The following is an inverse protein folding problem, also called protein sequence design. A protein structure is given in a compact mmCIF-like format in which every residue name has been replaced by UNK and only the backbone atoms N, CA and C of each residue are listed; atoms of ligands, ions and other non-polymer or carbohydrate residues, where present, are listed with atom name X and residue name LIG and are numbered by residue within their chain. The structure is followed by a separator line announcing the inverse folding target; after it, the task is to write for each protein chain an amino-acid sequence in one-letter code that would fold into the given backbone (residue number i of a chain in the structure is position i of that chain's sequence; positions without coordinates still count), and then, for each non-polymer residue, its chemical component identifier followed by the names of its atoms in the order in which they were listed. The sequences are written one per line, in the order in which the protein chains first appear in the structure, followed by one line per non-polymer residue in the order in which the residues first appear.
data_IF_650523527812
#
_entry.id   IF_650523527812
#
_cell.length_a   1.000
_cell.length_b   1.000
_cell.length_c   1.000
_cell.angle_alpha   90.00
_cell.angle_beta   90.00
_cell.angle_gamma   90.00
#
_symmetry.space_group_name_H-M   'P 1'
#
loop_
_entity.id
_entity.type
_entity.pdbx_description
1 polymer ?
#
# COMPACT_ATOMS: atom_id res chain seq x y z
N UNK A 1 1.93 -6.41 5.90
CA UNK A 1 0.48 -6.63 5.69
C UNK A 1 -0.10 -5.68 6.65
N UNK A 2 -0.06 -5.20 7.62
CA UNK A 2 -0.52 -4.46 8.93
C UNK A 2 -1.48 -3.09 8.33
N UNK A 3 -0.30 -1.91 7.83
CA UNK A 3 -0.75 -1.22 7.06
C UNK A 3 -1.69 -0.98 5.96
N UNK A 4 -1.99 -2.12 4.96
CA UNK A 4 -3.09 -2.08 4.21
C UNK A 4 -4.50 -2.77 5.06
N UNK A 5 -4.30 -3.74 5.36
CA UNK A 5 -5.62 -3.78 6.50
C UNK A 5 -5.55 -2.99 7.61
N UNK A 6 -5.01 -1.59 7.82
CA UNK A 6 -5.62 -0.83 8.96
C UNK A 6 -6.26 0.37 7.87
N UNK A 7 -5.79 0.33 6.57
CA UNK A 7 -6.19 1.43 5.03
C UNK A 7 -7.56 0.42 4.85
N UNK A 8 -7.90 -0.84 4.83
CA UNK A 8 -9.37 -1.47 4.67
C UNK A 8 -10.34 -1.08 6.06
N UNK A 9 -9.68 -1.01 7.18
CA UNK A 9 -10.58 -0.09 7.99
C UNK A 9 -11.26 0.92 8.23
N UNK A 10 -9.52 1.75 7.57
CA UNK A 10 -9.95 3.78 7.65
C UNK A 10 -10.91 3.77 6.56
N UNK A 11 -10.67 3.41 5.30
CA UNK A 11 -11.51 3.82 4.38
C UNK A 11 -12.74 3.23 4.72
N UNK A 12 -13.05 1.81 5.23
CA UNK A 12 -14.71 1.56 5.68
C UNK A 12 -14.76 0.84 4.33
N UNK A 13 -16.13 0.09 4.29
CA UNK A 13 -16.85 -0.29 3.24
C UNK A 13 -18.33 -0.74 3.64
N UNK A 14 -18.94 0.65 2.96
CA UNK A 14 -20.45 0.82 3.00
C UNK A 14 -21.07 -0.49 2.13
N UNK A 15 -22.36 -0.35 2.38
CA UNK A 15 -23.13 -1.12 1.91
C UNK A 15 -23.19 -0.96 0.42
N UNK A 16 -23.06 0.54 0.30
CA UNK A 16 -23.15 0.92 -1.17
C UNK A 16 -21.90 0.03 -2.23
N UNK A 17 -20.78 -0.17 -1.07
CA UNK A 17 -19.28 -0.44 -1.48
C UNK A 17 -19.38 -2.17 -1.72
N UNK A 18 -20.37 -2.69 -1.70
CA UNK A 18 -20.66 -4.22 -1.37
C UNK A 18 -21.47 -4.78 -2.18
N UNK A 19 -22.19 -4.09 -3.37
CA UNK A 19 -22.90 -3.85 -4.87
C UNK A 19 -22.38 -4.56 -6.15
N UNK A 20 -20.65 -4.64 -6.31
CA UNK A 20 -19.70 -5.19 -7.15
C UNK A 20 -19.40 -6.40 -7.10
N UNK A 21 -19.47 -7.11 -6.52
CA UNK A 21 -18.55 -8.74 -5.94
C UNK A 21 -19.23 -9.02 -5.08
N UNK A 22 -20.61 -10.47 -5.07
CA UNK A 22 -21.47 -10.82 -4.35
C UNK A 22 -20.50 -11.80 -3.45
N UNK A 23 -19.31 -12.78 -3.47
CA UNK A 23 -18.59 -13.03 -2.50
C UNK A 23 -17.98 -12.38 -1.60
N UNK A 24 -17.80 -10.68 -1.73
CA UNK A 24 -17.51 -9.72 -0.96
C UNK A 24 -18.70 -8.88 -0.15
N UNK A 25 -19.55 -9.17 -0.58
CA UNK A 25 -20.83 -8.52 -0.28
C UNK A 25 -21.59 -8.91 1.43
N UNK A 26 -20.13 -10.09 2.08
CA UNK A 26 -20.89 -10.60 2.91
C UNK A 26 -19.65 -9.61 4.20
N UNK A 27 -18.54 -8.98 3.91
CA UNK A 27 -17.75 -8.47 4.47
C UNK A 27 -18.18 -6.72 4.45
N UNK A 28 -19.02 -6.17 5.32
CA UNK A 28 -19.07 -4.82 5.78
C UNK A 28 -18.28 -4.73 7.08
N UNK A 29 -17.68 -3.20 6.71
CA UNK A 29 -16.31 -2.88 7.43
C UNK A 29 -16.75 -1.98 8.50
N UNK A 30 -18.05 -1.44 7.98
CA UNK A 30 -18.94 -0.17 8.86
C UNK A 30 -18.36 1.14 7.86
N UNK A 31 -18.81 2.33 8.00
CA UNK A 31 -18.80 3.85 7.51
C UNK A 31 -17.42 3.99 7.71
N UNK A 32 -16.61 4.99 6.81
CA UNK A 32 -15.18 5.30 6.96
C UNK A 32 -14.90 5.83 8.00
N UNK A 33 -13.41 5.82 8.64
CA UNK A 33 -13.12 6.38 9.45
C UNK A 33 -12.41 7.43 9.36
N UNK A 34 -11.99 7.87 8.01
CA UNK A 34 -10.98 9.12 7.66
C UNK A 34 -11.06 10.22 8.39
N UNK A 35 -12.67 11.06 8.70
CA UNK A 35 -12.40 11.91 9.39
C UNK A 35 -12.46 11.65 10.87
N UNK A 36 -12.07 11.00 11.57
CA UNK A 36 -11.91 10.60 12.81
C UNK A 36 -10.02 9.86 13.30
N UNK A 37 -9.49 9.87 11.65
CA UNK A 37 -7.84 9.75 12.10
C UNK A 37 -7.40 10.71 11.49
N UNK A 38 -6.88 11.72 12.69
CA UNK A 38 -5.95 12.72 12.29
C UNK A 38 -4.70 12.50 11.51
N UNK A 39 -3.38 11.34 12.08
CA UNK A 39 -2.42 11.26 11.24
C UNK A 39 -2.33 9.80 11.18
N UNK A 40 -1.89 9.32 9.99
CA UNK A 40 -1.98 7.95 9.67
C UNK A 40 -0.17 7.43 9.16
N UNK A 41 0.69 7.33 9.76
CA UNK A 41 1.81 6.30 9.35
C UNK A 41 2.25 4.71 8.66
N UNK A 42 2.10 4.98 7.97
CA UNK A 42 2.40 3.42 7.01
C UNK A 42 3.17 3.23 7.11
N UNK A 43 4.00 2.22 7.99
CA UNK A 43 5.32 1.86 7.88
C UNK A 43 5.53 0.10 6.88
N UNK A 44 5.88 0.01 5.92
CA UNK A 44 6.21 -0.79 4.90
C UNK A 44 5.52 -1.82 4.62
N UNK A 45 4.58 -0.66 4.14
CA UNK A 45 3.27 -1.07 3.57
C UNK A 45 3.13 -1.96 2.16
N UNK A 46 2.29 -2.88 1.96
CA UNK A 46 2.71 -4.16 0.45
C UNK A 46 1.12 -3.56 0.18
N UNK A 47 0.72 -1.73 -0.50
CA UNK A 47 -0.21 -1.43 -1.18
C UNK A 47 -0.33 -1.45 -2.62
N UNK A 48 0.59 -2.12 -2.96
CA UNK A 48 0.92 -2.63 -4.40
C UNK A 48 1.16 -4.03 -4.32
N UNK A 49 1.40 -4.57 -3.47
CA UNK A 49 1.25 -6.38 -3.19
C UNK A 49 2.68 -6.26 -3.03
N UNK A 50 3.09 -8.11 -2.70
CA UNK A 50 4.56 -8.67 -2.47
C UNK A 50 4.68 -9.16 -3.80
N UNK A 51 5.96 -9.18 -4.14
CA UNK A 51 6.53 -10.21 -5.65
C UNK A 51 6.57 -11.40 -5.56
N UNK A 52 6.86 -11.82 -4.00
CA UNK A 52 6.52 -13.50 -3.84
C UNK A 52 5.21 -14.34 -4.36
N UNK A 53 3.99 -13.05 -3.94
CA UNK A 53 2.98 -13.05 -4.42
C UNK A 53 2.23 -13.14 -5.37
N UNK A 54 3.34 -13.02 -6.63
CA UNK A 54 3.13 -12.75 -8.33
C UNK A 54 2.63 -14.23 -8.41
N UNK A 55 3.36 -15.23 -7.93
CA UNK A 55 3.43 -16.61 -8.27
C UNK A 55 1.93 -16.70 -8.17
N UNK A 56 1.58 -17.63 -9.51
CA UNK A 56 0.35 -17.77 -9.71
C UNK A 56 -0.57 -18.98 -8.67
N UNK A 57 0.48 -20.27 -8.56
CA UNK A 57 0.16 -21.14 -7.72
C UNK A 57 0.06 -20.73 -6.16
N UNK A 58 1.25 -19.80 -5.67
CA UNK A 58 0.92 -19.00 -4.40
C UNK A 58 0.00 -18.01 -4.38
N UNK A 59 -0.74 -17.51 -5.46
CA UNK A 59 -2.23 -16.37 -5.48
C UNK A 59 -3.02 -17.67 -5.37
N UNK A 60 -3.37 -18.84 -5.34
CA UNK A 60 -4.19 -19.86 -5.48
C UNK A 60 -3.90 -20.30 -4.38
N UNK A 61 -2.73 -20.65 -3.39
CA UNK A 61 -2.95 -21.97 -2.40
C UNK A 61 -2.72 -20.93 -1.07
N UNK A 62 -2.32 -19.52 -1.75
CA UNK A 62 -1.84 -19.35 0.10
C UNK A 62 -2.79 -17.89 0.09
N UNK A 63 -3.42 -18.09 0.88
CA UNK A 63 -4.54 -17.16 1.33
C UNK A 63 -4.18 -15.07 1.47
N UNK A 64 -2.86 -15.41 2.11
CA UNK A 64 -2.12 -14.03 1.99
C UNK A 64 -1.91 -13.38 0.72
N UNK A 65 -2.16 -14.50 -0.59
CA UNK A 65 -1.27 -14.22 -1.95
C UNK A 65 -2.61 -13.68 -2.78
N UNK A 66 -3.58 -13.89 -2.46
CA UNK A 66 -5.28 -14.21 -3.43
C UNK A 66 -5.25 -13.38 -4.05
N UNK A 67 -5.46 -12.86 -5.41
CA UNK A 67 -6.07 -11.97 -6.39
C UNK A 67 -7.40 -11.14 -5.92
N UNK A 68 -7.93 -11.68 -4.56
CA UNK A 68 -9.27 -11.10 -4.35
C UNK A 68 -8.90 -10.22 -3.16
N UNK A 69 -8.51 -10.67 -1.95
CA UNK A 69 -8.20 -10.11 -0.63
C UNK A 69 -6.97 -10.43 -0.10
N UNK A 70 -6.07 -10.76 -1.16
CA UNK A 70 -4.21 -10.72 -0.50
C UNK A 70 -3.82 -9.72 -1.35
N UNK A 71 -2.21 -10.04 -1.05
CA UNK A 71 -1.11 -9.23 -1.09
C UNK A 71 -0.29 -9.22 -2.40
N UNK A 72 -1.52 -10.35 -3.82
CA UNK A 72 -1.12 -10.13 -5.30
C UNK A 72 -0.63 -9.11 -5.77
N UNK A 73 0.56 -9.06 -6.05
CA UNK A 73 1.33 -7.87 -6.71
C UNK A 73 0.97 -7.66 -8.74
N UNK A 74 0.10 -8.51 -8.82
CA UNK A 74 0.17 -9.21 -10.42
C UNK A 74 1.05 -10.08 -10.78
N UNK A 75 0.88 -10.69 -12.03
CA UNK A 75 1.80 -11.23 -12.63
C UNK A 75 2.23 -10.38 -13.82
N UNK A 76 2.56 -9.51 -13.11
CA UNK A 76 3.54 -8.07 -13.95
C UNK A 76 3.82 -8.64 -15.32
N UNK A 77 3.98 -7.13 -16.61
CA UNK A 77 4.11 -7.36 -17.81
C UNK A 77 4.60 -8.67 -18.31
N UNK A 78 3.65 -8.66 -19.67
CA UNK A 78 3.83 -9.64 -20.46
C UNK A 78 5.34 -10.34 -20.90
N UNK A 79 5.49 -11.76 -20.43
CA UNK A 79 6.89 -12.00 -20.58
C UNK A 79 8.15 -11.66 -19.72
N UNK A 80 7.68 -10.76 -18.62
CA UNK A 80 8.79 -10.65 -17.50
C UNK A 80 8.80 -11.34 -16.98
N UNK A 81 10.03 -12.10 -16.20
CA UNK A 81 10.59 -13.15 -14.89
C UNK A 81 9.74 -12.31 -13.79
N UNK A 82 9.54 -13.37 -12.97
CA UNK A 82 9.66 -12.59 -11.36
C UNK A 82 10.08 -11.70 -10.67
N UNK A 83 11.05 -12.43 -11.04
CA UNK A 83 12.64 -11.66 -10.26
C UNK A 83 12.38 -9.83 -10.95
N UNK A 84 12.44 -9.80 -12.03
CA UNK A 84 11.70 -8.05 -12.46
C UNK A 84 10.85 -7.27 -11.55
N UNK A 85 10.14 -7.87 -11.03
CA UNK A 85 9.10 -7.51 -9.99
C UNK A 85 9.58 -6.32 -9.24
N UNK A 86 10.84 -6.37 -8.50
CA UNK A 86 11.60 -5.48 -7.56
C UNK A 86 12.49 -4.60 -8.56
N UNK A 87 12.26 -4.49 -9.79
CA UNK A 87 13.00 -3.22 -10.95
C UNK A 87 11.65 -1.75 -10.32
N UNK A 88 12.65 -1.19 -10.44
CA UNK A 88 11.54 0.13 -10.84
C UNK A 88 11.81 0.63 -12.25
N UNK A 89 12.19 -0.37 -12.90
CA UNK A 89 11.96 -0.62 -14.83
C UNK A 89 12.24 -1.94 -15.10
N UNK A 90 11.11 -3.14 -15.44
CA UNK A 90 11.61 -4.24 -16.12
C UNK A 90 12.56 -4.09 -17.12
N UNK A 91 13.24 -5.27 -17.23
CA UNK A 91 14.17 -4.33 -18.68
C UNK A 91 13.40 -4.82 -19.76
N UNK A 92 13.01 -3.78 -20.56
CA UNK A 92 12.61 -3.37 -21.86
C UNK A 92 11.60 -1.78 -21.78
N UNK A 93 12.18 -0.80 -22.45
CA UNK A 93 11.01 0.04 -22.79
C UNK A 93 9.33 -0.81 -23.25
N UNK A 94 9.03 -1.30 -21.99
CA UNK A 94 7.65 -1.20 -22.08
C UNK A 94 6.62 0.06 -21.18
N UNK A 95 6.62 1.10 -21.52
CA UNK A 95 5.54 1.72 -20.78
C UNK A 95 3.96 1.32 -20.71
N UNK A 96 3.78 -0.11 -20.66
CA UNK A 96 3.17 -1.15 -20.20
C UNK A 96 3.18 -1.94 -19.00
N UNK A 97 4.07 -1.92 -18.39
CA UNK A 97 4.31 -2.23 -17.32
C UNK A 97 3.64 -1.63 -16.12
N UNK A 98 3.38 -0.56 -16.14
CA UNK A 98 2.74 0.10 -15.18
C UNK A 98 0.85 0.27 -15.58
N UNK A 99 0.88 -0.31 -16.62
CA UNK A 99 -0.71 -0.13 -17.16
C UNK A 99 -1.75 -1.67 -17.40
N UNK A 100 -2.42 -1.44 -15.89
CA UNK A 100 -3.33 -2.21 -15.81
C UNK A 100 -4.05 -2.74 -14.31
N UNK A 101 -2.87 -2.24 -13.42
CA UNK A 101 -3.18 -2.45 -12.36
C UNK A 101 -3.85 -3.65 -11.70
N UNK A 102 -3.20 -4.82 -12.41
CA UNK A 102 -3.33 -6.37 -12.15
C UNK A 102 -3.02 -6.43 -10.75
N UNK A 103 -3.34 -5.66 -9.62
CA UNK A 103 -2.72 -6.44 -8.64
C UNK A 103 -3.87 -6.89 -7.73
N UNK A 104 -4.01 -7.14 -6.84
CA UNK A 104 -5.46 -7.95 -6.18
C UNK A 104 -6.17 -7.19 -5.73
N UNK A 105 -7.55 -7.55 -6.13
CA UNK A 105 -9.27 -6.77 -6.32
C UNK A 105 -9.15 -5.75 -5.06
N UNK A 106 -9.22 -6.39 -3.96
CA UNK A 106 -8.84 -5.30 -2.80
C UNK A 106 -7.93 -3.94 -2.54
N UNK A 107 -6.70 -4.36 -2.70
CA UNK A 107 -5.57 -3.47 -3.13
C UNK A 107 -5.95 -2.21 -3.93
N UNK A 108 -6.44 -2.47 -5.36
CA UNK A 108 -7.14 -2.07 -6.25
C UNK A 108 -8.18 -1.31 -5.69
N UNK A 109 -8.85 -1.48 -4.97
CA UNK A 109 -10.12 -0.89 -4.20
C UNK A 109 -9.30 0.59 -3.39
N UNK A 110 -8.35 -0.01 -2.65
CA UNK A 110 -7.49 0.98 -1.79
C UNK A 110 -6.92 2.35 -2.52
N UNK A 111 -6.59 1.44 -3.46
CA UNK A 111 -5.60 2.71 -3.99
C UNK A 111 -6.39 3.43 -5.31
N UNK A 112 -7.95 3.28 -5.27
CA UNK A 112 -8.49 4.14 -6.63
C UNK A 112 -8.43 5.56 -6.21
N UNK A 113 -8.09 6.53 -7.58
CA UNK A 113 -7.68 7.64 -7.08
C UNK A 113 -8.80 8.57 -7.08
N UNK A 114 -10.16 8.25 -6.85
CA UNK A 114 -11.41 8.68 -6.65
C UNK A 114 -11.57 8.54 -4.82
N UNK A 115 -10.49 7.63 -4.36
CA UNK A 115 -10.80 7.46 -2.97
C UNK A 115 -9.94 8.64 -2.11
N UNK A 116 -10.60 9.57 -1.12
CA UNK A 116 -10.20 10.55 -0.04
C UNK A 116 -8.50 10.01 0.61
N UNK A 117 -7.98 10.72 0.95
CA UNK A 117 -6.49 10.39 1.71
C UNK A 117 -7.54 9.35 3.19
N UNK A 118 -6.12 8.48 3.12
CA UNK A 118 -6.66 7.62 4.51
C UNK A 118 -7.13 8.43 5.82
N UNK A 119 -6.11 9.98 6.11
CA UNK A 119 -6.14 10.69 6.90
C UNK A 119 -6.23 11.81 6.86
N UNK A 120 -6.33 12.96 7.42
CA UNK A 120 -5.81 14.29 7.55
C UNK A 120 -4.23 14.46 7.21
N UNK A 121 -3.27 13.56 7.75
CA UNK A 121 -2.10 13.62 7.32
C UNK A 121 -1.82 11.80 6.94
N UNK A 122 -1.17 11.68 6.23
CA UNK A 122 -0.48 10.77 6.25
C UNK A 122 0.77 10.31 5.39
N UNK A 123 1.43 9.50 6.39
CA UNK A 123 3.19 9.48 6.05
C UNK A 123 3.37 7.63 5.77
N UNK A 124 4.48 7.52 4.04
CA UNK A 124 4.89 6.33 3.79
C UNK A 124 6.16 6.12 4.78
N UNK A 125 6.44 5.07 4.63
CA UNK A 125 8.17 5.04 5.56
C UNK A 125 8.27 3.46 4.97
N UNK A 126 9.56 3.40 3.96
CA UNK A 126 10.11 2.26 3.59
C UNK A 126 11.88 1.96 3.92
N UNK A 127 12.25 1.32 3.52
CA UNK A 127 13.36 0.56 3.69
C UNK A 127 13.80 0.27 2.14
N UNK A 128 14.71 0.65 1.78
CA UNK A 128 15.61 -0.13 0.21
C UNK A 128 15.88 -1.32 0.45
N UNK A 129 16.58 -1.66 1.71
CA UNK A 129 17.06 -2.82 2.70
C UNK A 129 15.83 -3.56 3.11
N UNK A 130 14.63 -3.74 2.23
CA UNK A 130 13.79 -4.53 2.55
C UNK A 130 13.42 -5.46 2.32
N UNK A 131 13.99 -6.94 2.62
CA UNK A 131 13.80 -8.13 2.54
C UNK A 131 12.64 -8.83 1.43
N UNK A 132 11.68 -8.46 2.85
CA UNK A 132 10.37 -8.81 2.55
C UNK A 132 9.55 -8.26 1.12
N UNK A 133 9.53 -7.02 1.40
CA UNK A 133 9.02 -6.34 0.16
C UNK A 133 9.54 -6.14 -0.62
N UNK A 134 11.04 -6.66 -0.73
CA UNK A 134 12.16 -6.59 -2.05
C UNK A 134 13.62 -5.61 -1.91
N UNK A 135 14.04 -5.47 -2.33
CA UNK A 135 14.96 -4.27 -2.51
C UNK A 135 14.61 -3.18 -3.27
N UNK A 136 15.07 -2.49 -2.83
CA UNK A 136 14.18 -0.81 -3.11
C UNK A 136 12.72 -0.90 -3.34
N UNK A 137 11.62 -1.28 -2.85
CA UNK A 137 10.69 -1.45 -2.36
C UNK A 137 9.80 -1.51 -3.60
N UNK A 138 10.09 -2.10 -4.84
CA UNK A 138 9.32 -1.79 -6.15
C UNK A 138 8.16 -3.46 -6.22
N UNK A 139 7.17 -3.28 -6.86
CA UNK A 139 6.10 -4.29 -7.14
C UNK A 139 6.04 -3.40 -8.27
N UNK A 140 6.85 -4.29 -9.19
CA UNK A 140 5.92 -3.98 -10.95
C UNK A 140 6.08 -2.52 -11.24
N UNK A 141 6.99 -1.85 -10.80
CA UNK A 141 7.35 -0.30 -11.00
C UNK A 141 6.84 0.20 -10.54
N UNK A 142 6.25 0.32 -9.06
CA UNK A 142 5.91 1.14 -7.91
C UNK A 142 5.94 0.75 -6.74
N UNK A 143 6.70 1.84 -5.97
CA UNK A 143 6.98 1.83 -4.33
C UNK A 143 5.93 1.10 -3.44
N UNK A 144 5.81 0.30 -3.13
CA UNK A 144 4.63 -0.99 -2.57
C UNK A 144 4.36 -0.49 -1.43
N UNK A 145 5.43 0.12 -0.61
CA UNK A 145 5.12 0.85 0.62
C UNK A 145 3.98 2.48 0.47
N UNK A 146 4.50 2.68 -0.26
CA UNK A 146 3.80 4.45 -0.77
C UNK A 146 2.17 3.83 -0.64
N UNK A 147 1.62 4.79 -0.03
CA UNK A 147 0.24 5.07 0.27
C UNK A 147 0.11 6.28 -0.57
N UNK A 148 -1.45 5.74 -1.59
CA UNK A 148 -1.82 7.27 -2.14
C UNK A 148 -2.22 8.45 -1.80
N UNK A 149 -1.62 9.69 -2.44
CA UNK A 149 -1.83 10.79 -1.55
C UNK A 149 -1.60 10.87 -0.10
N UNK A 150 0.03 10.10 -0.19
CA UNK A 150 0.14 10.41 1.51
C UNK A 150 1.38 11.80 1.14
N UNK A 151 1.27 13.10 2.22
CA UNK A 151 1.69 14.12 2.66
C UNK A 151 3.37 14.41 2.40
N UNK A 152 3.52 13.35 3.21
CA UNK A 152 5.22 13.16 3.35
C UNK A 152 5.24 11.34 3.07
N UNK A 153 6.54 11.18 2.68
CA UNK A 153 7.56 9.38 2.44
C UNK A 153 8.94 9.75 2.90
N UNK A 154 9.61 8.59 3.81
CA UNK A 154 10.87 8.68 4.30
C UNK A 154 11.12 7.09 4.03
N UNK A 155 11.97 7.42 3.33
CA UNK A 155 13.01 6.11 2.61
C UNK A 155 14.51 5.98 2.92
N UNK A 156 14.99 5.04 4.06
CA UNK A 156 16.37 4.17 4.58
C UNK A 156 16.56 3.40 3.80
N UNK A 157 17.61 3.24 3.60
CA UNK A 157 19.09 2.34 2.72
C UNK A 157 18.87 1.42 3.39
N UNK A 158 19.53 1.10 4.80
CA UNK A 158 20.00 -0.09 5.47
C UNK A 158 19.01 -0.55 6.36
N UNK A 159 17.82 -0.41 6.76
CA UNK A 159 16.96 -0.97 7.29
C UNK A 159 16.36 -2.15 6.87
N UNK A 160 16.19 -3.28 7.26
CA UNK A 160 15.30 -4.48 7.29
C UNK A 160 13.86 -4.28 7.86
N UNK A 161 12.80 -5.01 6.97
CA UNK A 161 11.49 -4.63 6.90
C UNK A 161 11.11 -4.87 8.68
N UNK A 162 11.63 -5.38 9.42
CA UNK A 162 11.20 -4.96 10.88
C UNK A 162 11.82 -4.31 11.48
N UNK A 163 13.37 -3.83 11.51
CA UNK A 163 14.10 -2.92 12.01
C UNK A 163 13.10 -1.62 11.67
N UNK A 164 12.95 -1.55 10.71
CA UNK A 164 12.40 0.25 10.43
C UNK A 164 11.47 0.74 11.22
N UNK A 165 10.36 -0.14 12.02
CA UNK A 165 9.75 0.07 12.73
C UNK A 165 9.95 0.80 14.28
N UNK A 166 11.09 0.15 14.55
CA UNK A 166 11.63 0.26 16.00
C UNK A 166 12.84 1.44 15.92
N UNK A 167 13.77 1.61 14.57
CA UNK A 167 15.04 2.24 14.50
C UNK A 167 14.40 3.84 14.23
N UNK A 168 13.23 3.76 13.70
CA UNK A 168 12.49 5.28 12.89
C UNK A 168 11.70 5.74 14.00
N UNK A 169 11.53 5.21 15.55
CA UNK A 169 10.82 6.43 16.40
C UNK A 169 10.86 7.37 16.93
N UNK A 170 11.97 7.97 16.75
CA UNK A 170 12.21 9.51 16.76
C UNK A 170 11.83 10.40 14.99
N UNK A 171 11.65 9.97 14.02
CA UNK A 171 11.38 10.18 12.69
C UNK A 171 9.75 10.18 12.72
N UNK A 172 9.00 9.20 13.34
CA UNK A 172 7.87 8.63 13.88
C UNK A 172 7.38 10.17 14.65
N UNK A 173 7.55 10.03 15.53
CA UNK A 173 7.49 11.02 16.74
C UNK A 173 7.40 12.52 15.68
N UNK A 174 8.28 12.97 14.80
CA UNK A 174 8.16 14.13 14.22
C UNK A 174 7.33 14.50 13.18
N UNK A 175 6.95 13.28 12.49
CA UNK A 175 5.68 12.84 12.01
C UNK A 175 4.75 13.20 12.16
N UNK A 176 4.06 12.88 13.73
CA UNK A 176 2.89 13.15 14.14
C UNK A 176 3.31 14.58 14.63
N UNK A 177 4.11 15.08 15.13
CA UNK A 177 4.04 16.21 15.70
C UNK A 177 3.70 17.46 13.97
N UNK A 178 4.57 17.07 13.05
CA UNK A 178 4.25 17.70 11.81
C UNK A 178 2.94 17.73 10.99
N UNK A 179 2.12 16.50 11.39
CA UNK A 179 0.56 16.60 11.32
C UNK A 179 -0.29 17.18 11.62
N UNK A 180 0.05 17.61 13.45
CA UNK A 180 -0.70 18.50 14.21
C UNK A 180 -0.97 19.94 13.61
N UNK A 181 0.27 20.67 13.54
CA UNK A 181 1.11 21.81 12.92
C UNK A 181 0.21 21.96 11.40
N UNK A 182 -0.10 20.71 10.76
CA UNK A 182 -0.35 20.79 9.63
C UNK A 182 -1.88 21.34 9.49
N UNK A 183 -2.79 20.71 10.62
CA UNK A 183 -4.22 20.92 11.12
C UNK A 183 -4.36 22.22 11.09
N UNK A 184 -3.75 22.91 11.97
CA UNK A 184 -3.82 23.93 12.67
C UNK A 184 -3.70 25.30 11.96
N UNK A 185 -2.38 24.87 10.67
CA UNK A 185 -3.08 25.62 9.60
C UNK A 185 -3.38 26.21 8.39
N UNK A 186 -4.61 25.23 8.73
CA UNK A 186 -5.60 25.12 7.66
C UNK A 186 -7.24 25.28 8.09
N UNK A 187 -6.62 25.47 9.53
CA UNK A 187 -7.96 26.26 10.50
C UNK A 187 -8.22 27.68 10.72
N UNK A 188 -6.89 28.29 10.29
CA UNK A 188 -6.59 29.53 10.15
C UNK A 188 -6.75 30.21 8.88
N UNK A 189 -7.21 29.49 7.73
CA UNK A 189 -8.06 29.90 6.40
C UNK A 189 -9.32 30.16 6.19
#
# INVERSE_FOLDING_TARGET
MGVTLARQIIQGRGIEDLSADEDLEQCYLGPSLRQKVHTFIGISGANYGICICSDEKLAETAPACSKKTGFWAGSGCPNAPIDECHLTSPASSRSHCHSNGRYSATLKRLNMPTRPKDAHYVVSIWSDGDAVLGKTNFAWGRQTSLIPNSDHSAIYSNLSHYSIKWKTVEDQLEFLSNGQKNEENNEEK
#
